data_IF_753113790367
#
_entry.id   IF_753113790367
#
_cell.length_a   1.000
_cell.length_b   1.000
_cell.length_c   1.000
_cell.angle_alpha   90.00
_cell.angle_beta   90.00
_cell.angle_gamma   90.00
#
_symmetry.space_group_name_H-M   'P 1'
#
loop_
_entity.id
_entity.type
_entity.pdbx_description
1 polymer ?
#
# COMPACT_ATOMS: atom_id res chain seq x y z
N UNK A 1 -4.43 15.52 26.53
CA UNK A 1 -5.33 16.09 25.34
C UNK A 1 -5.57 15.23 23.87
N UNK A 2 -3.63 15.39 23.54
CA UNK A 2 -3.83 14.75 21.63
C UNK A 2 -4.11 13.46 22.02
N UNK A 3 -3.64 12.23 22.91
CA UNK A 3 -4.15 10.89 22.75
C UNK A 3 -6.13 10.74 22.83
N UNK A 4 -6.51 11.85 23.65
CA UNK A 4 -8.23 11.78 24.03
C UNK A 4 -8.36 12.14 22.29
N UNK A 5 -7.78 12.96 21.08
CA UNK A 5 -8.31 13.57 20.04
C UNK A 5 -7.38 12.63 19.47
N UNK A 6 -6.64 11.64 19.47
CA UNK A 6 -6.37 10.95 18.82
C UNK A 6 -7.33 9.48 19.15
N UNK A 7 -7.85 9.34 19.95
CA UNK A 7 -8.81 7.89 20.51
C UNK A 7 -10.10 8.26 19.75
N UNK A 8 -10.48 9.48 19.11
CA UNK A 8 -11.61 9.68 18.73
C UNK A 8 -11.97 9.22 17.11
N UNK A 9 -11.03 9.22 16.09
CA UNK A 9 -11.34 8.39 15.13
C UNK A 9 -11.43 7.12 15.39
N UNK A 10 -10.25 7.01 16.44
CA UNK A 10 -10.08 5.44 16.24
C UNK A 10 -11.29 4.77 16.98
N UNK A 11 -11.99 4.99 17.61
CA UNK A 11 -13.18 4.90 18.76
C UNK A 11 -13.98 4.66 17.51
N UNK A 12 -14.55 5.49 16.53
CA UNK A 12 -15.54 6.07 15.55
C UNK A 12 -15.35 5.02 14.35
N UNK A 13 -14.03 4.60 13.68
CA UNK A 13 -13.72 3.34 13.16
C UNK A 13 -14.41 2.03 13.71
N UNK A 14 -14.27 1.75 15.19
CA UNK A 14 -14.83 0.41 15.90
C UNK A 14 -16.66 0.45 15.79
N UNK A 15 -16.62 1.77 16.12
CA UNK A 15 -18.24 1.96 16.19
C UNK A 15 -19.18 1.19 14.49
N UNK A 16 -18.41 1.45 13.64
CA UNK A 16 -18.60 1.04 12.22
C UNK A 16 -18.43 -0.21 11.89
N UNK A 17 -17.67 -1.16 12.89
CA UNK A 17 -17.82 -2.47 12.45
C UNK A 17 -16.39 -3.03 12.25
N UNK A 18 -15.72 -1.95 11.01
CA UNK A 18 -15.00 -1.97 10.40
C UNK A 18 -13.42 -2.77 10.96
N UNK A 19 -13.28 -2.92 12.07
CA UNK A 19 -12.59 -4.10 12.64
C UNK A 19 -13.03 -4.90 13.38
N UNK A 20 -14.14 -5.05 13.01
CA UNK A 20 -14.34 -6.76 13.11
C UNK A 20 -14.02 -8.16 12.43
N UNK A 21 -12.75 -8.12 12.23
CA UNK A 21 -11.88 -9.29 11.11
C UNK A 21 -12.09 -8.31 9.51
N UNK A 22 -10.83 -8.12 9.35
CA UNK A 22 -10.42 -7.85 8.11
C UNK A 22 -10.54 -9.19 7.65
N UNK A 23 -11.38 -9.26 6.35
CA UNK A 23 -12.23 -10.20 5.72
C UNK A 23 -10.20 -10.26 4.61
N UNK A 24 -10.37 -11.84 3.85
CA UNK A 24 -9.49 -12.16 3.19
C UNK A 24 -9.19 -10.80 1.94
N UNK A 25 -10.38 -10.68 1.56
CA UNK A 25 -10.76 -9.78 0.32
C UNK A 25 -11.01 -8.42 0.42
N UNK A 26 -10.31 -8.08 1.69
CA UNK A 26 -10.85 -6.52 1.94
C UNK A 26 -9.43 -5.39 1.26
N UNK A 27 -8.49 -6.44 1.03
CA UNK A 27 -7.11 -5.89 0.61
C UNK A 27 -6.89 -5.97 -0.73
N UNK A 28 -8.18 -6.55 -1.47
CA UNK A 28 -8.56 -6.40 -2.67
C UNK A 28 -9.44 -5.66 -3.13
N UNK A 29 -10.21 -4.44 -2.55
CA UNK A 29 -11.29 -3.88 -2.48
C UNK A 29 -10.19 -2.65 -2.93
N UNK A 30 -10.40 -1.54 -3.36
CA UNK A 30 -10.35 0.00 -3.90
C UNK A 30 -11.15 0.68 -3.02
N UNK A 31 -12.48 0.04 -2.72
CA UNK A 31 -12.74 1.11 -1.19
C UNK A 31 -11.61 1.13 0.12
N UNK A 32 -10.80 0.03 0.44
CA UNK A 32 -10.01 0.03 1.40
C UNK A 32 -8.73 0.79 1.34
N UNK A 33 -8.46 0.59 0.25
CA UNK A 33 -7.21 1.90 -0.37
C UNK A 33 -7.51 2.98 -0.19
N UNK A 34 -8.56 3.56 -0.65
CA UNK A 34 -9.22 4.91 -0.47
C UNK A 34 -9.68 5.20 0.93
N UNK A 35 -9.73 4.36 1.78
CA UNK A 35 -10.41 4.51 3.15
C UNK A 35 -8.90 4.93 4.07
N UNK A 36 -7.79 3.79 4.06
CA UNK A 36 -6.45 4.17 4.18
C UNK A 36 -5.94 5.41 3.76
N UNK A 37 -5.59 5.67 2.29
CA UNK A 37 -4.94 7.00 2.12
C UNK A 37 -5.94 8.31 2.86
N UNK A 38 -7.42 7.97 2.80
CA UNK A 38 -7.98 9.03 3.63
C UNK A 38 -7.73 9.47 5.39
N UNK A 39 -7.48 8.61 5.48
CA UNK A 39 -7.56 8.17 7.11
C UNK A 39 -5.95 9.08 7.42
N UNK A 40 -4.47 8.31 6.51
CA UNK A 40 -3.88 8.84 6.58
C UNK A 40 -3.51 10.66 6.42
N UNK A 41 -4.10 11.15 5.22
CA UNK A 41 -4.35 12.47 4.61
C UNK A 41 -5.29 13.19 6.10
N UNK A 42 -5.43 12.33 6.47
CA UNK A 42 -6.57 13.79 7.74
C UNK A 42 -5.77 13.64 8.77
N UNK A 43 -4.89 12.45 8.43
CA UNK A 43 -3.85 12.59 10.32
C UNK A 43 -2.53 13.93 9.30
N UNK A 44 -2.35 13.72 8.52
CA UNK A 44 -1.25 14.40 7.78
C UNK A 44 -1.48 16.05 8.01
N UNK A 45 -2.80 15.98 7.36
CA UNK A 45 -3.47 17.62 7.80
C UNK A 45 -3.43 18.07 9.55
N UNK A 46 -4.20 16.95 10.30
CA UNK A 46 -4.01 17.56 11.69
C UNK A 46 -2.39 17.71 12.01
N UNK A 47 -1.50 16.86 11.76
CA UNK A 47 0.33 17.21 11.90
C UNK A 47 0.44 18.42 11.54
N UNK A 48 0.27 18.87 10.23
CA UNK A 48 0.85 20.26 9.28
C UNK A 48 0.20 21.10 10.38
N UNK A 49 -1.23 20.89 10.56
CA UNK A 49 -1.97 22.08 11.76
C UNK A 49 -1.27 22.79 12.79
N UNK A 50 -0.91 21.47 13.63
CA UNK A 50 -0.11 21.30 15.15
C UNK A 50 1.22 21.82 14.41
N UNK A 51 1.89 21.28 13.40
CA UNK A 51 3.31 21.96 13.38
C UNK A 51 3.08 23.58 12.58
N UNK A 52 2.18 24.33 12.27
CA UNK A 52 2.12 25.39 11.47
C UNK A 52 2.90 26.86 12.74
N UNK A 53 3.62 27.00 11.71
CA UNK A 53 4.21 28.22 12.10
C UNK A 53 5.95 28.06 11.99
N UNK A 54 6.23 26.78 11.94
CA UNK A 54 7.45 25.88 12.26
C UNK A 54 8.05 25.28 11.09
N UNK A 55 9.57 25.25 11.03
CA UNK A 55 10.08 25.24 9.90
C UNK A 55 10.27 23.68 9.85
N UNK A 56 9.19 23.41 8.41
CA UNK A 56 8.74 21.86 8.21
C UNK A 56 9.78 21.07 8.13
N UNK A 57 11.27 21.44 7.49
CA UNK A 57 12.77 20.88 6.96
C UNK A 57 13.15 20.45 8.30
N UNK A 58 12.97 21.30 9.77
CA UNK A 58 13.64 20.65 10.60
C UNK A 58 12.76 19.95 11.87
N UNK A 59 11.41 20.54 11.76
CA UNK A 59 10.60 20.39 12.56
C UNK A 59 9.75 18.24 12.02
N UNK A 60 9.93 18.16 10.88
CA UNK A 60 10.07 16.67 10.54
C UNK A 60 10.86 15.96 9.91
N UNK A 61 12.11 16.80 10.40
CA UNK A 61 13.69 15.66 9.75
C UNK A 61 13.59 15.43 8.82
N UNK A 62 12.99 16.09 7.47
CA UNK A 62 12.55 15.84 6.33
C UNK A 62 14.07 15.94 5.29
N UNK A 63 15.14 15.19 6.01
CA UNK A 63 16.67 15.22 5.23
C UNK A 63 16.41 14.35 4.17
N UNK A 64 16.48 14.59 3.43
CA UNK A 64 16.55 13.44 2.05
C UNK A 64 17.68 12.57 2.29
N UNK A 65 17.64 11.24 2.09
CA UNK A 65 18.62 10.01 2.57
C UNK A 65 19.25 9.93 1.07
N UNK A 66 20.61 10.16 1.44
CA UNK A 66 21.68 10.01 0.54
C UNK A 66 21.39 9.03 -0.49
N UNK A 67 20.93 7.71 0.02
CA UNK A 67 21.08 6.28 -0.79
C UNK A 67 19.42 6.76 -1.72
N UNK A 68 18.10 7.59 -1.83
CA UNK A 68 17.46 7.36 -2.53
C UNK A 68 17.50 6.73 -4.22
N UNK A 69 18.35 6.96 -4.69
CA UNK A 69 18.97 7.05 -5.97
C UNK A 69 19.46 5.52 -6.09
N UNK A 70 20.03 4.91 -4.96
CA UNK A 70 20.45 3.79 -4.91
C UNK A 70 19.06 2.69 -4.52
N UNK A 71 18.71 3.45 -3.53
CA UNK A 71 16.77 2.45 -3.21
C UNK A 71 16.26 2.13 -4.62
N UNK A 72 16.16 3.18 -5.38
CA UNK A 72 15.37 3.34 -6.77
C UNK A 72 16.12 2.49 -7.88
N UNK A 73 17.15 2.43 -7.53
CA UNK A 73 17.87 1.29 -8.39
C UNK A 73 18.03 0.16 -8.28
N UNK A 74 18.06 -0.51 -6.72
CA UNK A 74 17.89 -1.83 -6.48
C UNK A 74 16.45 -1.97 -6.63
N UNK A 75 15.83 -1.01 -6.49
CA UNK A 75 14.06 -1.72 -6.50
C UNK A 75 13.38 -2.26 -8.24
N UNK A 76 13.84 -0.76 -8.82
CA UNK A 76 13.74 -1.02 -10.32
C UNK A 76 14.98 -2.37 -10.81
N UNK A 77 15.77 -2.08 -10.61
CA UNK A 77 16.27 -3.91 -10.84
C UNK A 77 15.60 -5.14 -10.19
N UNK A 78 15.36 -4.97 -9.12
CA UNK A 78 15.42 -6.45 -8.55
C UNK A 78 13.41 -6.46 -9.32
N UNK A 79 12.64 -5.65 -9.32
CA UNK A 79 11.51 -5.53 -10.32
C UNK A 79 11.78 -6.31 -11.57
N UNK A 80 12.36 -5.32 -12.64
CA UNK A 80 12.57 -5.72 -13.66
C UNK A 80 13.60 -7.21 -14.07
N UNK A 81 14.03 -7.68 -12.90
CA UNK A 81 15.29 -9.07 -12.63
C UNK A 81 13.87 -10.03 -12.65
N UNK A 82 13.29 -10.00 -11.71
CA UNK A 82 12.08 -10.87 -10.95
C UNK A 82 11.22 -11.07 -12.22
N UNK A 83 10.73 -10.08 -13.15
CA UNK A 83 9.93 -10.05 -14.26
C UNK A 83 10.36 -10.44 -15.57
N UNK A 84 11.82 -10.53 -15.50
CA UNK A 84 12.32 -11.10 -16.50
C UNK A 84 12.82 -12.59 -16.70
N UNK A 85 12.83 -12.98 -15.10
CA UNK A 85 12.85 -14.29 -14.82
C UNK A 85 11.63 -14.99 -14.63
N UNK A 86 10.73 -14.41 -14.79
CA UNK A 86 8.75 -14.86 -14.20
C UNK A 86 8.56 -15.29 -16.28
N UNK A 87 9.15 -14.38 -17.06
CA UNK A 87 8.59 -14.25 -18.35
C UNK A 87 9.45 -15.54 -19.05
N UNK A 88 10.78 -15.58 -18.54
CA UNK A 88 12.05 -16.70 -18.83
C UNK A 88 11.39 -18.06 -18.81
N UNK A 89 10.70 -18.11 -17.67
CA UNK A 89 10.27 -19.25 -16.54
C UNK A 89 8.85 -19.93 -17.78
N UNK A 90 8.52 -18.90 -17.87
CA UNK A 90 6.77 -19.52 -19.07
C UNK A 90 7.34 -19.38 -20.35
N UNK A 91 8.29 -18.71 -21.07
CA UNK A 91 9.05 -19.39 -22.04
C UNK A 91 9.64 -20.67 -22.54
N UNK A 92 10.43 -21.02 -21.76
CA UNK A 92 11.49 -21.90 -21.66
C UNK A 92 10.70 -23.24 -21.10
N UNK A 93 10.26 -23.36 -19.89
CA UNK A 93 9.51 -24.59 -19.47
C UNK A 93 7.93 -24.80 -19.66
N UNK A 94 8.06 -25.62 -20.46
CA UNK A 94 6.77 -26.18 -21.04
C UNK A 94 5.77 -26.61 -19.85
N UNK A 95 4.61 -25.96 -19.40
CA UNK A 95 3.68 -26.56 -18.72
C UNK A 95 4.32 -25.65 -17.15
N UNK A 96 4.92 -24.33 -17.09
CA UNK A 96 5.38 -23.86 -15.86
C UNK A 96 3.84 -22.68 -15.40
N UNK A 97 3.59 -22.28 -16.49
CA UNK A 97 2.29 -21.55 -15.88
C UNK A 97 1.05 -22.40 -15.32
N UNK A 98 1.11 -23.78 -15.68
CA UNK A 98 0.08 -24.90 -15.01
C UNK A 98 0.52 -25.18 -13.84
N UNK A 99 1.54 -25.42 -13.30
CA UNK A 99 2.29 -25.80 -12.07
C UNK A 99 2.19 -24.90 -11.24
N UNK A 100 2.07 -22.90 -11.53
CA UNK A 100 2.10 -22.44 -11.05
C UNK A 100 0.89 -21.80 -10.46
N UNK A 101 -0.34 -22.24 -11.12
CA UNK A 101 -1.99 -22.27 -10.65
C UNK A 101 -2.11 -20.62 -11.30
N UNK A 102 -1.67 -19.85 -12.04
CA UNK A 102 -1.60 -19.29 -12.98
C UNK A 102 -2.90 -19.40 -14.42
N UNK A 103 -3.65 -18.87 -14.53
CA UNK A 103 -4.69 -19.06 -15.48
C UNK A 103 -4.07 -18.75 -17.43
N UNK A 104 -3.67 -19.73 -17.75
CA UNK A 104 -3.80 -19.81 -19.07
C UNK A 104 -4.02 -18.37 -19.55
N UNK A 105 -5.25 -18.23 -19.44
CA UNK A 105 -5.91 -16.88 -19.92
C UNK A 105 -6.66 -16.02 -19.04
N UNK A 106 -6.64 -15.03 -19.42
CA UNK A 106 -7.71 -14.17 -18.36
C UNK A 106 -9.00 -14.78 -18.49
N UNK A 107 -9.73 -15.03 -17.36
CA UNK A 107 -11.51 -15.29 -17.95
C UNK A 107 -12.09 -13.74 -17.61
N UNK A 108 -12.99 -12.94 -18.20
CA UNK A 108 -13.56 -12.00 -18.13
C UNK A 108 -14.90 -11.84 -17.08
N UNK A 109 -14.87 -13.11 -16.92
CA UNK A 109 -16.67 -13.04 -16.39
C UNK A 109 -16.29 -13.63 -14.80
N UNK A 110 -15.20 -13.57 -14.17
CA UNK A 110 -14.92 -13.35 -13.10
C UNK A 110 -15.14 -12.06 -12.11
N UNK A 111 -15.08 -11.05 -13.04
CA UNK A 111 -15.00 -9.61 -12.22
C UNK A 111 -16.37 -9.54 -11.46
N UNK A 112 -17.62 -9.52 -11.59
CA UNK A 112 -18.33 -9.63 -10.77
C UNK A 112 -19.57 -10.98 -10.11
N UNK A 113 -19.19 -11.87 -9.48
CA UNK A 113 -19.12 -12.55 -8.67
C UNK A 113 -19.17 -11.96 -7.52
#
# INVERSE_FOLDING_TARGET
MLIALLAVPSYALRFDGALVGLRPDDFFRYSTAIAAISVDAVLLIVVLLIARGLPLRETFALRAPSSWRRAFVIGAATLVGAYALSFLEVGLVSGAGREQGVPEFWDPTRLGA
#
